data_IF_368242028101
#
_entry.id   IF_368242028101
#
_cell.length_a   1.000
_cell.length_b   1.000
_cell.length_c   1.000
_cell.angle_alpha   90.00
_cell.angle_beta   90.00
_cell.angle_gamma   90.00
#
_symmetry.space_group_name_H-M   'P 1'
#
loop_
_entity.id
_entity.type
_entity.pdbx_description
1 polymer ?
#
# COMPACT_ATOMS: atom_id res chain seq x y z
N UNK A 1 -9.33 -2.85 39.95
CA UNK A 1 -9.39 -2.16 39.11
C UNK A 1 -10.54 -1.84 38.88
N UNK A 2 -11.28 -0.64 37.79
CA UNK A 2 -12.55 -0.59 37.92
C UNK A 2 -13.01 -1.94 36.47
N UNK A 3 -13.88 -2.47 36.67
CA UNK A 3 -14.16 -3.46 35.19
C UNK A 3 -15.39 -2.52 34.48
N UNK A 4 -14.55 -2.83 33.12
CA UNK A 4 -15.65 -1.59 32.36
C UNK A 4 -15.61 -2.67 31.22
N UNK A 5 -17.53 -3.12 30.43
CA UNK A 5 -17.48 -3.80 29.46
C UNK A 5 -17.03 -3.73 28.25
N UNK A 6 -17.08 -5.03 27.79
CA UNK A 6 -16.43 -4.47 26.04
C UNK A 6 -16.68 -3.80 25.44
N UNK A 7 -18.28 -4.15 24.98
CA UNK A 7 -19.40 -3.13 24.74
C UNK A 7 -18.78 -1.47 24.85
N UNK A 8 -18.59 -1.82 26.27
CA UNK A 8 -18.26 0.12 26.58
C UNK A 8 -17.27 0.60 25.79
N UNK A 9 -16.07 -0.59 25.62
CA UNK A 9 -14.63 0.25 25.03
C UNK A 9 -14.82 0.60 23.67
N UNK A 10 -15.47 -0.76 22.97
CA UNK A 10 -15.67 -0.75 21.64
C UNK A 10 -16.70 0.71 21.21
N UNK A 11 -17.55 1.12 21.87
CA UNK A 11 -18.27 1.83 21.40
C UNK A 11 -17.92 3.52 22.06
N UNK A 12 -16.75 3.87 22.90
CA UNK A 12 -15.95 4.48 23.32
C UNK A 12 -14.79 5.05 21.90
N UNK A 13 -14.31 3.71 21.30
CA UNK A 13 -13.44 3.99 20.31
C UNK A 13 -14.10 4.45 19.11
N UNK A 14 -15.50 3.44 18.84
CA UNK A 14 -16.36 4.49 17.89
C UNK A 14 -16.92 5.65 18.10
N UNK A 15 -16.93 6.01 18.91
CA UNK A 15 -17.31 7.44 19.02
C UNK A 15 -16.09 8.29 18.95
N UNK A 16 -15.31 8.09 19.20
CA UNK A 16 -14.00 8.88 18.96
C UNK A 16 -13.45 8.88 17.74
N UNK A 17 -13.71 7.93 16.90
CA UNK A 17 -13.37 7.33 15.64
C UNK A 17 -14.16 8.79 14.67
N UNK A 18 -15.02 8.94 14.90
CA UNK A 18 -16.17 10.21 14.30
C UNK A 18 -15.54 11.49 14.08
N UNK A 19 -14.61 11.75 15.18
CA UNK A 19 -14.70 12.60 15.55
C UNK A 19 -13.21 13.10 14.88
N UNK A 20 -12.16 12.13 14.27
CA UNK A 20 -10.95 12.21 13.59
C UNK A 20 -11.43 12.61 12.28
N UNK A 21 -12.36 12.50 11.72
CA UNK A 21 -12.77 12.75 10.27
C UNK A 21 -12.16 13.70 9.74
N UNK A 22 -11.81 15.05 10.46
CA UNK A 22 -11.41 16.83 10.01
C UNK A 22 -9.77 16.33 9.38
N UNK A 23 -8.99 15.40 11.00
CA UNK A 23 -7.68 14.99 10.69
C UNK A 23 -7.19 14.18 9.35
N UNK A 24 -8.11 13.10 9.31
CA UNK A 24 -8.41 11.88 7.98
C UNK A 24 -8.50 12.61 6.99
N UNK A 25 -9.49 13.89 7.24
CA UNK A 25 -9.77 14.63 5.30
C UNK A 25 -8.75 14.94 5.07
N UNK A 26 -7.41 16.12 6.10
CA UNK A 26 -6.42 16.57 5.94
C UNK A 26 -5.34 15.48 5.39
N UNK A 27 -5.24 14.73 5.97
CA UNK A 27 -4.15 13.11 5.72
C UNK A 27 -4.74 12.88 4.43
N UNK A 28 -5.79 12.70 3.42
CA UNK A 28 -6.21 12.15 2.25
C UNK A 28 -5.41 13.81 1.43
N UNK A 29 -6.00 14.35 1.73
CA UNK A 29 -5.16 15.50 0.88
C UNK A 29 -3.78 15.56 0.94
N UNK A 30 -3.00 15.67 1.77
CA UNK A 30 -1.73 15.62 1.55
C UNK A 30 -1.18 13.88 0.79
N UNK A 31 -2.18 12.95 1.06
CA UNK A 31 -1.72 12.22 0.45
C UNK A 31 -2.48 12.13 -1.20
N UNK A 32 -3.15 12.65 -1.53
CA UNK A 32 -3.02 13.18 -3.09
C UNK A 32 -2.31 14.72 -3.31
N UNK A 33 -1.46 15.38 -2.54
CA UNK A 33 -0.41 16.11 -3.17
C UNK A 33 0.67 14.82 -3.80
N UNK A 34 0.64 13.78 -3.47
CA UNK A 34 1.64 12.82 -3.81
C UNK A 34 1.72 12.43 -5.29
N UNK A 35 3.00 12.77 -5.97
CA UNK A 35 3.28 12.34 -7.98
C UNK A 35 2.48 10.76 -7.90
N UNK A 36 2.96 10.15 -6.76
CA UNK A 36 2.67 8.58 -6.70
C UNK A 36 1.70 8.09 -5.55
N UNK A 37 0.87 7.14 -5.77
CA UNK A 37 0.43 6.19 -4.40
C UNK A 37 0.21 5.02 -4.39
N UNK A 38 0.70 4.69 -3.42
CA UNK A 38 0.61 2.49 -2.85
C UNK A 38 -0.34 2.07 -3.01
N UNK A 39 -1.47 1.70 -3.41
CA UNK A 39 -2.50 1.01 -2.70
C UNK A 39 -2.39 -0.81 -2.74
N UNK A 40 -2.97 -1.32 -1.53
CA UNK A 40 -3.32 -2.83 -1.57
C UNK A 40 -4.16 -2.91 -0.78
N UNK A 41 -4.78 -4.14 -0.22
CA UNK A 41 -5.68 -4.96 0.53
C UNK A 41 -5.89 -6.25 0.88
N UNK A 42 -6.31 -6.14 2.43
CA UNK A 42 -6.91 -7.58 2.95
C UNK A 42 -7.60 -7.88 2.82
N UNK A 43 -8.21 -8.82 3.38
CA UNK A 43 -9.52 -9.40 4.06
C UNK A 43 -9.82 -9.11 5.00
N UNK A 44 -11.01 -9.15 5.83
CA UNK A 44 -11.56 -8.77 7.09
C UNK A 44 -12.56 -9.38 7.25
N UNK A 45 -13.53 -10.62 7.91
CA UNK A 45 -14.65 -10.71 8.13
C UNK A 45 -15.18 -9.57 9.65
N UNK A 46 -16.20 -9.34 8.67
CA UNK A 46 -17.23 -8.13 10.09
C UNK A 46 -19.10 -9.33 10.06
N UNK A 47 -18.96 -9.27 10.85
CA UNK A 47 -20.40 -9.96 11.54
C UNK A 47 -21.74 -9.96 11.11
N UNK A 48 -22.35 -8.75 11.35
CA UNK A 48 -23.05 -7.96 10.87
C UNK A 48 -23.12 -6.92 9.88
N UNK A 49 -22.75 -7.39 8.87
CA UNK A 49 -22.99 -6.65 7.89
C UNK A 49 -24.76 -6.81 6.69
N UNK A 50 -25.67 -5.73 7.06
CA UNK A 50 -26.61 -6.07 6.41
C UNK A 50 -26.56 -6.91 4.88
N UNK A 51 -28.24 -7.47 5.59
CA UNK A 51 -27.88 -8.91 3.91
C UNK A 51 -26.38 -9.81 3.22
N UNK A 52 -25.53 -9.95 4.30
CA UNK A 52 -24.81 -10.39 3.99
C UNK A 52 -24.74 -11.85 5.19
N UNK A 53 -24.26 -13.03 5.00
CA UNK A 53 -23.79 -13.50 5.40
C UNK A 53 -22.52 -13.55 6.42
N UNK A 54 -22.70 -13.70 8.03
CA UNK A 54 -21.50 -13.46 8.68
C UNK A 54 -20.34 -14.02 8.00
N UNK A 55 -19.64 -14.83 7.59
CA UNK A 55 -18.14 -15.36 7.04
C UNK A 55 -17.95 -15.28 5.32
N UNK A 56 -19.16 -13.76 5.19
CA UNK A 56 -18.44 -13.33 4.16
C UNK A 56 -17.50 -12.34 3.85
N UNK A 57 -16.50 -12.63 3.28
CA UNK A 57 -15.43 -11.75 2.94
C UNK A 57 -15.61 -10.18 2.29
N UNK A 58 -15.09 -9.56 3.52
CA UNK A 58 -15.28 -7.93 3.41
C UNK A 58 -13.17 -7.59 3.51
N UNK A 59 -13.15 -6.12 3.03
CA UNK A 59 -11.64 -5.72 2.72
C UNK A 59 -11.10 -4.31 3.36
N UNK A 60 -10.33 -4.73 3.81
CA UNK A 60 -9.22 -2.80 4.27
C UNK A 60 -8.63 -2.76 3.24
N UNK A 61 -8.55 -2.03 2.86
CA UNK A 61 -7.50 -1.09 1.77
C UNK A 61 -7.00 -0.16 2.08
N UNK A 62 -5.56 -0.21 1.68
CA UNK A 62 -4.54 0.60 2.48
C UNK A 62 -3.89 1.20 0.75
N UNK A 63 -4.00 2.66 1.33
CA UNK A 63 -3.23 3.81 1.00
C UNK A 63 -1.87 4.18 1.49
N UNK A 64 -0.71 4.15 0.79
CA UNK A 64 0.39 4.95 1.27
C UNK A 64 1.15 5.90 0.16
N UNK A 65 1.43 6.85 0.70
CA UNK A 65 2.45 7.89 -0.42
C UNK A 65 3.09 9.16 0.97
N UNK A 66 3.36 10.03 0.15
CA UNK A 66 3.96 11.11 1.37
C UNK A 66 5.46 11.04 1.02
N UNK A 67 6.04 12.67 0.69
CA UNK A 67 7.76 12.58 1.03
C UNK A 67 8.00 12.01 2.36
N UNK A 68 9.51 12.05 2.32
CA UNK A 68 9.91 11.48 3.83
C UNK A 68 9.46 12.16 5.49
N UNK A 69 9.52 13.25 5.23
CA UNK A 69 8.77 14.20 6.50
C UNK A 69 7.36 13.94 6.37
N UNK A 70 6.55 13.53 5.50
CA UNK A 70 5.27 13.82 5.63
C UNK A 70 4.47 12.79 5.18
N UNK A 71 4.82 11.31 5.82
CA UNK A 71 3.95 10.53 5.25
C UNK A 71 2.88 10.22 5.45
N UNK A 72 1.71 9.45 4.25
CA UNK A 72 0.52 9.17 4.96
C UNK A 72 0.55 7.38 4.77
N UNK A 73 -0.40 6.97 5.44
CA UNK A 73 -1.18 5.83 5.01
C UNK A 73 -2.75 6.22 5.61
N UNK A 74 -3.36 5.80 4.84
CA UNK A 74 -5.04 5.82 4.94
C UNK A 74 -5.46 4.27 5.20
N UNK A 75 -6.23 3.71 5.62
CA UNK A 75 -7.26 2.92 5.51
C UNK A 75 -8.57 3.10 5.23
N UNK A 76 -9.32 2.00 4.70
CA UNK A 76 -10.70 1.84 4.40
C UNK A 76 -11.33 1.00 4.54
N UNK A 77 -12.71 0.79 5.70
CA UNK A 77 -13.19 -0.37 5.34
C UNK A 77 -14.11 -0.61 4.22
N UNK A 78 -14.39 -1.54 3.37
CA UNK A 78 -16.06 -1.81 2.69
C UNK A 78 -16.17 -3.35 2.27
N UNK A 79 -17.01 -3.32 2.44
CA UNK A 79 -17.51 -5.31 1.88
C UNK A 79 -17.43 -5.47 0.74
N UNK A 80 -16.95 -4.93 -0.12
CA UNK A 80 -16.68 -5.42 -1.80
C UNK A 80 -15.20 -5.21 -1.67
N UNK A 81 -14.87 -5.72 -2.78
CA UNK A 81 -13.44 -5.90 -3.59
C UNK A 81 -13.57 -5.01 -4.61
N UNK A 82 -14.39 -4.86 -5.71
CA UNK A 82 -14.59 -4.79 -6.99
C UNK A 82 -13.99 -3.22 -7.50
N UNK A 83 -14.17 -2.89 -8.44
CA UNK A 83 -13.11 -1.53 -9.36
C UNK A 83 -13.88 -1.04 -8.82
N UNK A 84 -14.96 -0.94 -8.47
CA UNK A 84 -15.78 0.88 -7.86
C UNK A 84 -14.86 1.27 -6.52
N UNK A 85 -14.14 -0.02 -5.73
CA UNK A 85 -13.50 0.57 -4.72
C UNK A 85 -12.59 1.39 -4.94
N UNK A 86 -11.66 0.82 -5.71
CA UNK A 86 -10.48 2.09 -5.71
C UNK A 86 -11.03 3.14 -6.95
N UNK A 87 -11.77 3.02 -7.32
CA UNK A 87 -12.12 3.90 -8.21
C UNK A 87 -12.76 5.56 -7.19
N UNK A 88 -13.71 4.92 -6.14
CA UNK A 88 -14.19 5.67 -5.29
C UNK A 88 -12.72 6.71 -4.03
N UNK A 89 -11.99 5.20 -3.77
CA UNK A 89 -10.85 5.77 -3.46
C UNK A 89 -10.16 6.86 -3.72
N UNK A 90 -9.71 7.03 -5.28
CA UNK A 90 -9.23 7.84 -5.90
C UNK A 90 -9.53 8.85 -7.45
N UNK A 91 -11.07 8.91 -6.56
CA UNK A 91 -11.93 9.88 -7.46
C UNK A 91 -10.82 10.96 -8.15
N UNK A 92 -10.46 11.78 -7.09
CA UNK A 92 -10.15 13.05 -7.55
C UNK A 92 -8.69 13.19 -7.70
N UNK A 93 -7.53 12.04 -7.60
CA UNK A 93 -6.28 11.77 -7.80
C UNK A 93 -5.87 11.73 -9.12
N UNK A 94 -4.74 12.20 -9.05
CA UNK A 94 -4.27 12.30 -10.84
C UNK A 94 -2.70 12.40 -10.66
N UNK A 95 -2.23 11.54 -10.94
CA UNK A 95 -0.14 10.43 -10.93
C UNK A 95 -0.73 9.66 -11.29
N UNK A 96 0.52 9.04 -10.60
CA UNK A 96 0.78 7.26 -10.60
C UNK A 96 0.32 6.21 -9.31
N UNK A 97 -0.47 5.00 -9.57
CA UNK A 97 -0.65 3.97 -8.64
C UNK A 97 0.20 3.03 -8.93
N UNK A 98 0.59 2.63 -7.80
CA UNK A 98 1.28 1.84 -7.48
C UNK A 98 0.23 0.21 -6.90
N UNK A 99 0.24 -0.65 -7.82
CA UNK A 99 -0.17 -1.76 -7.54
C UNK A 99 0.38 -3.28 -7.46
N UNK A 100 -0.65 -4.12 -6.82
CA UNK A 100 -0.35 -5.70 -7.66
C UNK A 100 -0.98 -6.06 -9.11
N UNK A 101 -1.48 -6.91 -9.61
CA UNK A 101 -1.77 -7.46 -10.91
C UNK A 101 -2.97 -7.70 -10.75
N UNK A 102 -3.79 -6.90 -9.33
CA UNK A 102 -4.88 -7.32 -8.92
C UNK A 102 -6.35 -6.89 -9.96
N UNK A 103 -6.92 -7.30 -10.58
CA UNK A 103 -7.98 -7.24 -11.56
C UNK A 103 -8.69 -5.87 -11.53
N UNK A 104 -9.38 -5.61 -9.62
CA UNK A 104 -9.77 -4.53 -9.51
C UNK A 104 -9.28 -3.37 -9.77
N UNK A 105 -7.88 -2.74 -9.91
CA UNK A 105 -6.98 -1.48 -10.52
C UNK A 105 -7.58 -1.62 -11.54
N UNK A 106 -7.76 -2.31 -12.72
CA UNK A 106 -7.90 -2.16 -13.93
C UNK A 106 -8.46 -0.88 -14.37
N UNK A 107 -9.73 -0.31 -13.68
CA UNK A 107 -10.25 0.50 -14.46
C UNK A 107 -9.73 1.75 -13.84
N UNK A 108 -9.06 1.97 -12.68
CA UNK A 108 -7.49 2.80 -12.78
C UNK A 108 -7.07 3.75 -13.93
N UNK A 109 -6.72 2.71 -14.79
CA UNK A 109 -6.17 2.71 -15.63
C UNK A 109 -6.67 3.90 -16.72
N UNK A 110 -8.31 3.64 -16.81
CA UNK A 110 -9.39 4.25 -17.97
C UNK A 110 -9.40 5.69 -17.29
N UNK A 111 -9.08 6.04 -15.72
CA UNK A 111 -9.31 7.21 -15.67
C UNK A 111 -7.89 8.44 -16.26
N UNK A 112 -8.49 9.37 -16.69
CA UNK A 112 -7.81 10.86 -17.42
C UNK A 112 -6.98 11.02 -16.06
N UNK A 113 -5.70 10.95 -16.39
CA UNK A 113 -4.83 11.57 -15.28
C UNK A 113 -4.07 10.66 -14.38
N UNK A 114 -5.02 9.36 -14.40
CA UNK A 114 -4.26 8.05 -13.74
C UNK A 114 -3.13 7.60 -14.68
N UNK A 115 -2.27 7.24 -14.21
CA UNK A 115 -1.04 6.40 -14.61
C UNK A 115 -0.93 5.06 -13.81
N UNK A 116 -1.21 3.53 -14.13
CA UNK A 116 -0.51 2.56 -13.29
C UNK A 116 1.07 2.29 -13.35
N UNK A 117 1.07 1.86 -12.31
CA UNK A 117 2.68 0.98 -12.36
C UNK A 117 2.15 -0.57 -11.77
N UNK A 118 3.09 -1.31 -11.86
CA UNK A 118 3.32 -2.90 -11.28
C UNK A 118 4.68 -2.72 -10.22
N UNK A 119 3.90 -3.98 -9.31
CA UNK A 119 4.91 -4.24 -8.21
C UNK A 119 6.26 -5.16 -8.98
N UNK A 120 7.21 -4.66 -8.70
CA UNK A 120 8.48 -6.00 -9.47
C UNK A 120 8.78 -6.96 -8.35
N UNK A 121 8.54 -6.59 -6.78
CA UNK A 121 8.52 -7.70 -6.34
C UNK A 121 7.56 -8.99 -6.24
N UNK A 122 6.19 -8.54 -6.56
CA UNK A 122 5.30 -9.57 -6.83
C UNK A 122 6.13 -10.80 -8.07
N UNK A 123 6.61 -9.79 -9.44
CA UNK A 123 7.17 -10.56 -10.36
C UNK A 123 8.17 -11.30 -10.15
N UNK A 124 8.94 -10.83 -8.97
CA UNK A 124 10.01 -11.47 -8.30
C UNK A 124 9.64 -12.96 -7.36
N UNK A 125 8.36 -12.84 -7.30
CA UNK A 125 7.98 -13.77 -5.74
C UNK A 125 7.06 -14.80 -6.46
N UNK A 126 6.98 -14.48 -7.82
CA UNK A 126 6.85 -16.12 -9.11
C UNK A 126 7.62 -16.42 -9.59
N UNK A 127 8.55 -15.86 -9.85
CA UNK A 127 9.81 -16.65 -10.51
C UNK A 127 10.49 -17.15 -9.06
N UNK A 128 10.82 -16.89 -7.90
CA UNK A 128 10.96 -17.95 -6.92
C UNK A 128 9.68 -18.89 -6.50
N UNK A 129 8.33 -19.01 -6.69
CA UNK A 129 8.07 -20.25 -6.76
C UNK A 129 8.48 -20.74 -7.88
N UNK A 130 8.18 -20.58 -9.29
CA UNK A 130 9.05 -21.06 -10.06
C UNK A 130 10.52 -21.78 -9.84
N UNK A 131 11.27 -21.75 -8.81
CA UNK A 131 12.44 -21.82 -9.01
C UNK A 131 12.61 -23.30 -7.87
N UNK A 132 11.23 -23.08 -6.94
CA UNK A 132 11.31 -24.07 -5.54
C UNK A 132 11.24 -25.33 -6.29
N UNK A 133 10.31 -25.59 -7.88
CA UNK A 133 9.55 -26.44 -8.72
C UNK A 133 10.75 -27.03 -9.90
N UNK A 134 12.17 -26.44 -9.86
CA UNK A 134 13.33 -26.38 -10.69
C UNK A 134 13.85 -27.90 -10.38
N UNK A 135 14.64 -28.47 -11.47
CA UNK A 135 15.48 -29.26 -10.81
C UNK A 135 16.43 -28.56 -10.33
N UNK A 136 16.44 -29.24 -8.95
CA UNK A 136 18.38 -29.00 -7.94
C UNK A 136 19.48 -28.77 -8.93
N UNK A 137 20.91 -28.18 -8.63
CA UNK A 137 21.65 -28.10 -8.94
C UNK A 137 21.51 -27.38 -10.80
N UNK A 138 20.92 -27.04 -11.01
CA UNK A 138 21.11 -26.79 -12.24
C UNK A 138 20.49 -25.36 -12.60
N UNK A 139 21.50 -23.99 -13.45
CA UNK A 139 20.91 -22.87 -13.49
C UNK A 139 19.58 -23.04 -14.52
N UNK A 140 18.59 -22.65 -14.20
CA UNK A 140 17.09 -22.98 -15.09
C UNK A 140 16.83 -21.21 -15.38
N UNK A 141 15.79 -21.07 -16.46
CA UNK A 141 15.00 -19.95 -16.58
C UNK A 141 14.71 -19.01 -15.68
N UNK A 142 14.30 -19.81 -14.54
CA UNK A 142 13.68 -18.63 -13.08
C UNK A 142 15.35 -18.20 -12.60
N UNK A 143 15.96 -18.64 -12.26
CA UNK A 143 17.51 -18.32 -12.21
C UNK A 143 17.64 -17.02 -12.72
N UNK A 144 17.89 -16.79 -14.40
CA UNK A 144 18.03 -15.91 -15.00
C UNK A 144 16.76 -14.66 -15.28
N UNK A 145 15.83 -14.94 -14.40
CA UNK A 145 14.79 -14.00 -14.70
C UNK A 145 15.29 -13.34 -13.09
N UNK A 146 15.42 -14.03 -12.24
CA UNK A 146 15.53 -13.84 -10.87
C UNK A 146 17.12 -12.72 -10.88
N UNK A 147 18.37 -13.31 -11.29
CA UNK A 147 18.98 -12.43 -11.18
C UNK A 147 19.38 -10.86 -12.16
N UNK A 148 18.25 -10.79 -13.33
CA UNK A 148 18.10 -9.97 -13.75
C UNK A 148 17.35 -8.67 -12.71
N UNK A 149 16.43 -9.17 -12.07
CA UNK A 149 15.59 -8.64 -11.17
C UNK A 149 16.24 -8.03 -9.74
N UNK A 150 17.12 -9.22 -9.46
CA UNK A 150 18.44 -8.52 -8.66
C UNK A 150 19.16 -7.99 -9.09
N UNK A 151 19.60 -7.67 -9.69
CA UNK A 151 20.09 -6.45 -10.84
C UNK A 151 19.75 -5.06 -10.43
N UNK A 152 18.56 -4.94 -11.30
CA UNK A 152 17.27 -3.70 -10.67
C UNK A 152 17.46 -3.37 -9.04
N UNK A 153 17.20 -4.42 -8.44
CA UNK A 153 17.08 -3.77 -7.34
C UNK A 153 18.62 -3.72 -6.36
N UNK A 154 19.75 -3.90 -7.16
CA UNK A 154 21.25 -3.33 -7.00
C UNK A 154 21.14 -2.37 -7.31
N UNK A 155 20.58 -1.72 -8.46
CA UNK A 155 20.70 -0.58 -9.08
C UNK A 155 20.11 0.78 -8.28
N UNK A 156 18.50 -0.10 -7.76
CA UNK A 156 17.66 1.06 -7.04
C UNK A 156 18.46 0.94 -5.17
N UNK A 157 19.15 0.43 -4.91
CA UNK A 157 20.17 0.36 -3.59
C UNK A 157 20.95 1.66 -3.75
N UNK A 158 21.68 1.57 -4.95
CA UNK A 158 22.92 2.50 -5.46
C UNK A 158 22.01 4.12 -5.39
N UNK A 159 21.39 3.87 -5.99
CA UNK A 159 20.35 5.48 -6.23
C UNK A 159 19.29 5.36 -4.79
N UNK A 160 19.43 4.94 -3.73
CA UNK A 160 18.64 5.00 -2.65
C UNK A 160 18.29 6.90 -2.38
N UNK A 161 20.00 6.96 -2.17
CA UNK A 161 19.75 8.14 -1.49
C UNK A 161 20.15 9.22 -2.37
N UNK A 162 19.79 9.44 -3.58
CA UNK A 162 19.92 10.49 -4.34
C UNK A 162 18.98 11.28 -4.77
N UNK A 163 19.04 12.42 -5.11
CA UNK A 163 18.20 13.09 -5.97
C UNK A 163 17.17 12.36 -6.64
N UNK A 164 15.91 12.71 -7.13
CA UNK A 164 15.03 12.17 -7.91
C UNK A 164 15.21 12.31 -9.42
N UNK A 165 16.13 13.51 -9.68
CA UNK A 165 16.86 13.88 -11.09
C UNK A 165 17.98 12.75 -11.30
N UNK A 166 18.92 12.81 -9.94
CA UNK A 166 19.93 12.01 -10.43
C UNK A 166 19.64 10.51 -10.61
N UNK A 167 18.49 9.92 -9.38
CA UNK A 167 17.56 9.15 -9.89
C UNK A 167 17.06 8.24 -11.03
N UNK A 168 16.72 9.76 -11.80
CA UNK A 168 16.40 9.35 -13.22
C UNK A 168 17.13 9.13 -13.84
N UNK A 169 18.08 9.87 -14.16
CA UNK A 169 19.44 9.66 -15.09
C UNK A 169 19.92 8.28 -14.73
N UNK A 170 20.27 7.89 -13.02
CA UNK A 170 21.12 6.44 -13.26
C UNK A 170 20.27 5.50 -13.65
N UNK A 171 19.10 5.79 -13.33
CA UNK A 171 17.54 4.54 -14.39
C UNK A 171 17.94 4.27 -15.63
N UNK A 172 18.01 5.66 -16.09
CA UNK A 172 18.50 5.93 -17.86
C UNK A 172 19.53 5.22 -18.20
N UNK A 173 21.27 5.05 -17.70
CA UNK A 173 22.01 4.88 -18.01
C UNK A 173 21.91 3.30 -17.28
N UNK A 174 21.39 3.02 -16.15
CA UNK A 174 21.89 1.58 -15.78
C UNK A 174 20.52 0.56 -15.31
N UNK A 175 19.31 0.98 -15.61
CA UNK A 175 18.35 0.22 -15.78
C UNK A 175 17.75 0.06 -16.32
N UNK A 176 17.48 0.95 -17.23
CA UNK A 176 17.30 0.66 -18.67
C UNK A 176 17.67 -0.38 -19.84
N UNK A 177 19.07 -0.63 -20.00
CA UNK A 177 20.00 -1.64 -20.41
C UNK A 177 19.72 -3.06 -20.01
N UNK A 178 19.05 -3.15 -18.67
CA UNK A 178 19.20 -4.47 -17.95
C UNK A 178 17.43 -4.67 -18.33
N UNK A 179 16.76 -3.74 -18.12
CA UNK A 179 15.14 -3.87 -18.74
C UNK A 179 15.10 -4.46 -20.44
N UNK A 180 16.06 -3.59 -20.95
CA UNK A 180 15.66 -4.45 -22.43
C UNK A 180 16.29 -5.77 -22.47
N UNK A 181 17.16 -6.36 -21.74
CA UNK A 181 17.83 -7.50 -21.49
C UNK A 181 16.53 -8.16 -21.28
N UNK A 182 16.09 -8.23 -19.70
CA UNK A 182 14.83 -8.67 -19.40
C UNK A 182 13.53 -8.64 -20.17
N UNK A 183 13.31 -7.96 -21.20
CA UNK A 183 12.37 -7.86 -22.19
C UNK A 183 12.76 -9.18 -23.30
N UNK A 184 13.75 -8.87 -24.00
CA UNK A 184 14.54 -9.78 -24.66
C UNK A 184 14.02 -11.09 -24.38
N UNK A 185 14.96 -11.80 -23.13
CA UNK A 185 14.40 -12.64 -22.42
C UNK A 185 12.90 -13.21 -22.30
N UNK A 186 12.31 -12.63 -22.13
CA UNK A 186 10.79 -13.13 -21.83
C UNK A 186 10.08 -12.90 -22.91
N UNK A 187 10.21 -12.49 -23.82
CA UNK A 187 9.89 -12.48 -25.27
C UNK A 187 10.09 -14.00 -25.98
N UNK A 188 11.60 -14.07 -25.97
CA UNK A 188 12.37 -15.27 -26.54
C UNK A 188 11.69 -16.99 -25.39
N UNK A 189 11.52 -16.43 -24.09
CA UNK A 189 11.38 -17.75 -23.03
C UNK A 189 9.87 -17.89 -23.49
N UNK A 190 8.83 -17.49 -23.64
CA UNK A 190 6.75 -16.92 -23.41
C UNK A 190 6.76 -18.24 -24.15
N UNK A 191 6.98 -18.25 -25.01
CA UNK A 191 6.64 -19.78 -26.50
C UNK A 191 7.17 -20.80 -26.38
N UNK A 192 7.95 -21.17 -25.30
CA UNK A 192 8.70 -22.04 -24.94
C UNK A 192 8.47 -22.73 -23.41
N UNK A 193 7.18 -22.03 -22.87
CA UNK A 193 6.69 -22.38 -21.71
C UNK A 193 5.66 -22.96 -21.34
N UNK A 194 4.91 -23.73 -21.52
CA UNK A 194 3.42 -24.05 -20.92
C UNK A 194 2.77 -23.20 -20.04
N UNK A 195 1.57 -22.98 -20.12
CA UNK A 195 1.35 -21.32 -19.58
C UNK A 195 0.67 -22.09 -18.33
N UNK A 196 0.61 -23.76 -18.01
CA UNK A 196 0.35 -24.14 -16.75
C UNK A 196 1.24 -24.09 -15.85
N UNK A 197 2.63 -24.65 -16.51
CA UNK A 197 3.72 -24.44 -15.31
C UNK A 197 3.99 -23.36 -14.45
N UNK A 198 4.74 -23.70 -12.96
CA UNK A 198 5.35 -22.77 -12.35
C UNK A 198 5.46 -21.49 -13.38
N UNK A 199 6.56 -22.15 -13.97
CA UNK A 199 7.57 -20.78 -14.60
C UNK A 199 6.72 -20.30 -15.81
N UNK A 200 5.78 -20.98 -16.39
CA UNK A 200 4.56 -20.20 -17.76
C UNK A 200 3.79 -19.38 -17.10
N UNK A 201 3.45 -19.44 -15.46
CA UNK A 201 2.42 -18.69 -15.00
C UNK A 201 3.44 -17.46 -15.00
N UNK A 202 4.15 -17.27 -13.81
CA UNK A 202 5.76 -16.06 -13.97
C UNK A 202 6.61 -15.33 -15.12
N UNK A 203 6.32 -16.22 -16.15
CA UNK A 203 7.16 -15.47 -17.51
C UNK A 203 5.21 -14.63 -18.11
N UNK A 204 4.36 -15.04 -18.08
CA UNK A 204 2.85 -14.53 -18.51
C UNK A 204 2.80 -13.58 -17.57
N UNK A 205 2.84 -13.91 -15.96
CA UNK A 205 2.45 -12.54 -15.43
C UNK A 205 3.38 -11.08 -15.55
N UNK A 206 5.02 -11.68 -15.73
CA UNK A 206 6.25 -10.64 -16.22
C UNK A 206 5.55 -10.03 -17.26
N UNK A 207 5.21 -10.59 -18.86
CA UNK A 207 4.57 -10.05 -20.05
C UNK A 207 3.13 -9.51 -19.88
N UNK A 208 2.05 -9.95 -19.32
CA UNK A 208 1.23 -9.12 -18.83
C UNK A 208 1.22 -7.73 -18.26
N UNK A 209 2.19 -7.72 -17.27
CA UNK A 209 2.57 -6.62 -16.88
C UNK A 209 3.75 -5.58 -17.35
N UNK A 210 4.34 -6.17 -18.19
CA UNK A 210 5.52 -5.79 -18.84
C UNK A 210 5.51 -3.61 -19.34
N UNK A 211 4.39 -3.66 -19.76
CA UNK A 211 4.47 -1.98 -19.87
C UNK A 211 4.28 -0.78 -18.79
N UNK A 212 3.61 -1.95 -17.48
CA UNK A 212 3.46 -1.04 -16.05
C UNK A 212 4.71 -1.43 -15.55
N UNK A 213 4.90 -2.23 -15.59
CA UNK A 213 6.49 -2.65 -14.72
C UNK A 213 7.83 -2.01 -15.30
N UNK A 214 7.98 -1.33 -16.55
CA UNK A 214 9.16 -0.32 -17.05
C UNK A 214 8.92 0.98 -16.94
N UNK A 215 7.39 1.72 -16.62
CA UNK A 215 7.68 2.77 -16.06
C UNK A 215 8.09 3.70 -15.05
N UNK A 216 8.81 2.22 -13.89
CA UNK A 216 9.22 3.19 -12.80
C UNK A 216 10.50 4.04 -12.83
N UNK A 217 11.12 3.58 -14.45
CA UNK A 217 12.06 4.73 -14.55
C UNK A 217 11.65 5.69 -15.63
N UNK A 218 10.76 6.10 -15.57
CA UNK A 218 9.65 7.31 -16.13
C UNK A 218 10.39 8.54 -15.54
N UNK A 219 10.33 8.35 -14.32
CA UNK A 219 10.52 9.37 -13.52
C UNK A 219 11.42 8.89 -11.95
N UNK A 220 12.24 9.70 -11.51
CA UNK A 220 13.18 9.56 -10.04
C UNK A 220 12.22 8.87 -8.43
N UNK A 221 11.13 9.72 -8.45
CA UNK A 221 10.24 9.90 -7.45
C UNK A 221 9.30 8.27 -7.58
N UNK A 222 9.05 7.58 -8.97
CA UNK A 222 8.24 6.31 -8.97
C UNK A 222 8.96 5.10 -8.39
N UNK A 223 8.35 4.26 -7.49
CA UNK A 223 9.11 2.91 -6.38
C UNK A 223 8.96 2.03 -7.74
N UNK A 224 9.77 1.06 -7.76
CA UNK A 224 9.99 0.05 -8.34
C UNK A 224 9.11 -1.24 -8.12
N UNK A 225 8.14 -1.06 -6.42
CA UNK A 225 7.71 -1.97 -6.17
C UNK A 225 6.78 -1.67 -5.44
N UNK A 226 5.43 -2.12 -4.58
CA UNK A 226 4.66 -2.25 -3.78
C UNK A 226 4.90 -2.50 -2.27
N UNK A 227 6.18 -2.37 -2.01
CA UNK A 227 6.56 -3.46 -0.53
C UNK A 227 6.08 -1.61 0.36
N UNK A 228 5.53 -0.44 0.09
CA UNK A 228 5.12 0.68 1.31
C UNK A 228 3.68 0.51 1.81
N UNK A 229 2.72 -0.21 0.85
CA UNK A 229 1.27 -0.52 1.08
C UNK A 229 1.50 -2.18 1.95
N UNK A 230 2.60 -2.90 1.58
CA UNK A 230 2.60 -4.16 1.98
C UNK A 230 3.66 -4.08 3.39
N UNK A 231 3.88 -3.13 3.63
CA UNK A 231 4.36 -2.53 4.92
C UNK A 231 3.03 -2.16 5.69
N UNK A 232 2.84 -0.87 5.15
CA UNK A 232 1.49 -0.28 6.28
C UNK A 232 0.42 -1.04 6.35
N UNK A 233 -0.13 -2.46 5.68
CA UNK A 233 -1.49 -3.10 6.00
C UNK A 233 -1.04 -4.29 7.05
N UNK A 234 0.55 -4.61 7.26
CA UNK A 234 0.96 -5.75 7.52
C UNK A 234 1.18 -5.78 9.50
N UNK A 235 0.58 -4.45 9.92
CA UNK A 235 0.11 -4.56 11.64
C UNK A 235 -1.49 -4.94 11.43
N UNK A 236 -2.01 -4.49 10.70
CA UNK A 236 -3.14 -4.88 10.50
C UNK A 236 -3.38 -6.30 10.34
N UNK A 237 -2.61 -6.99 9.23
CA UNK A 237 -2.82 -8.65 8.74
C UNK A 237 -2.77 -9.46 9.86
N UNK A 238 -1.78 -8.90 10.81
CA UNK A 238 -1.17 -9.72 12.19
C UNK A 238 -2.35 -9.21 12.90
N UNK A 239 -2.30 -8.25 13.27
CA UNK A 239 -3.71 -7.91 14.61
C UNK A 239 -4.98 -8.74 14.57
N UNK A 240 -5.04 -8.60 12.59
CA UNK A 240 -6.52 -9.69 12.51
C UNK A 240 -6.51 -11.30 12.97
N UNK A 241 -4.86 -11.58 12.65
CA UNK A 241 -4.78 -13.34 13.41
C UNK A 241 -5.30 -13.35 14.76
N UNK A 242 -5.04 -12.26 15.38
CA UNK A 242 -5.85 -12.02 17.12
C UNK A 242 -7.33 -11.73 17.71
N UNK A 243 -8.10 -11.30 16.72
CA UNK A 243 -8.86 -10.58 16.93
C UNK A 243 -9.85 -11.26 16.35
N UNK A 244 -9.92 -11.85 14.67
CA UNK A 244 -10.24 -12.43 14.42
C UNK A 244 -11.61 -11.94 13.07
N UNK A 245 -12.18 -10.81 13.60
CA UNK A 245 -13.73 -10.73 12.91
C UNK A 245 -13.92 -9.20 13.62
N UNK A 246 -14.26 -8.10 12.82
CA UNK A 246 -15.08 -7.28 13.54
C UNK A 246 -16.53 -7.39 13.50
N UNK A 247 -17.10 -7.05 14.92
CA UNK A 247 -18.33 -7.53 15.20
C UNK A 247 -19.68 -6.44 14.16
N UNK A 248 -18.99 -5.55 13.45
CA UNK A 248 -20.27 -4.68 13.03
C UNK A 248 -19.26 -3.59 12.11
N UNK A 249 -20.30 -3.32 10.82
CA UNK A 249 -19.42 -2.11 9.66
C UNK A 249 -19.35 -0.81 10.61
N UNK A 250 -19.89 -0.65 11.43
CA UNK A 250 -19.18 0.41 12.07
C UNK A 250 -18.17 0.44 13.34
N UNK A 251 -17.57 -0.49 13.95
CA UNK A 251 -16.25 -0.86 14.50
C UNK A 251 -14.76 -1.46 13.12
N UNK A 252 -15.56 -1.68 12.27
CA UNK A 252 -14.76 -1.98 11.34
C UNK A 252 -14.11 -0.60 10.63
N UNK A 253 -15.13 0.28 9.90
CA UNK A 253 -14.51 1.92 9.95
C UNK A 253 -13.49 2.29 10.90
N UNK A 254 -13.86 2.39 12.16
CA UNK A 254 -13.55 2.94 13.09
C UNK A 254 -12.16 2.26 13.29
N UNK A 255 -11.74 0.38 12.65
CA UNK A 255 -10.69 -0.06 13.22
C UNK A 255 -10.06 1.01 12.04
N UNK A 256 -10.33 1.33 10.65
CA UNK A 256 -10.07 1.96 9.12
C UNK A 256 -9.14 3.26 9.81
N UNK A 257 -9.93 3.84 10.49
CA UNK A 257 -9.60 5.19 10.88
C UNK A 257 -8.48 5.26 12.11
N UNK A 258 -8.76 4.62 12.86
CA UNK A 258 -7.46 3.91 13.76
C UNK A 258 -6.19 4.00 13.36
N UNK A 259 -6.25 3.16 12.45
CA UNK A 259 -4.82 2.22 11.79
C UNK A 259 -4.40 3.23 10.96
N UNK A 260 -5.27 4.02 10.25
CA UNK A 260 -4.42 5.19 9.47
C UNK A 260 -4.08 6.48 10.54
N UNK A 261 -4.23 6.72 11.48
CA UNK A 261 -3.88 7.38 12.39
C UNK A 261 -2.56 7.11 12.92
N UNK A 262 -2.60 5.77 13.76
CA UNK A 262 -1.65 5.11 14.27
C UNK A 262 -0.26 4.89 13.58
N UNK A 263 -0.54 4.27 12.51
CA UNK A 263 0.46 4.03 11.04
C UNK A 263 1.04 5.13 10.36
N UNK A 264 0.32 6.03 10.36
CA UNK A 264 0.58 7.73 9.87
C UNK A 264 1.61 8.53 11.03
N UNK A 265 0.96 8.16 12.21
CA UNK A 265 1.90 8.79 13.62
C UNK A 265 3.44 8.08 13.47
N UNK A 266 2.93 6.61 13.13
CA UNK A 266 4.81 6.04 13.29
C UNK A 266 5.38 6.05 12.20
N UNK A 267 4.97 6.95 11.15
CA UNK A 267 6.09 6.84 9.87
C UNK A 267 6.53 8.55 10.01
N UNK A 268 6.01 9.41 10.77
CA UNK A 268 6.58 10.11 10.99
C UNK A 268 7.06 10.55 12.41
N UNK A 269 7.54 9.21 12.65
CA UNK A 269 8.46 9.62 14.02
C UNK A 269 7.76 9.53 15.37
N UNK A 270 5.98 9.87 15.78
CA UNK A 270 5.19 9.95 17.06
C UNK A 270 5.27 8.27 17.35
N UNK A 271 5.17 8.39 19.18
CA UNK A 271 5.10 7.61 19.80
C UNK A 271 3.54 7.70 19.75
N UNK A 272 2.47 6.56 19.43
CA UNK A 272 1.54 6.57 18.99
C UNK A 272 0.34 7.06 19.88
N UNK A 273 0.52 6.24 21.36
CA UNK A 273 0.11 7.20 22.67
C UNK A 273 0.18 8.13 23.20
N UNK A 274 1.18 8.78 22.95
CA UNK A 274 1.37 9.81 22.93
C UNK A 274 0.89 11.16 22.18
N UNK A 275 0.82 10.72 21.24
CA UNK A 275 0.59 11.69 19.90
C UNK A 275 -1.50 11.64 19.95
N UNK A 276 -1.87 10.45 20.25
CA UNK A 276 -3.23 10.57 20.60
C UNK A 276 -4.14 11.24 21.87
N UNK A 277 -3.10 10.70 22.29
CA UNK A 277 -3.60 11.64 23.93
C UNK A 277 -3.61 13.05 23.29
N UNK A 278 -2.32 14.05 22.74
CA UNK A 278 -2.39 15.35 22.63
C UNK A 278 -3.03 15.67 21.55
N UNK A 279 -3.69 14.54 20.75
CA UNK A 279 -4.90 14.96 19.61
C UNK A 279 -6.02 15.38 20.27
N UNK A 280 -6.48 13.86 21.27
CA UNK A 280 -7.30 13.50 21.90
C UNK A 280 -8.14 14.62 22.47
N UNK A 281 -7.11 15.54 23.72
CA UNK A 281 -7.11 16.34 24.58
C UNK A 281 -7.53 17.90 23.39
N UNK A 282 -6.65 18.35 22.53
CA UNK A 282 -6.79 19.39 21.71
C UNK A 282 -8.03 19.39 21.11
N UNK A 283 -8.24 18.48 20.60
CA UNK A 283 -9.66 18.01 19.68
C UNK A 283 -10.62 18.81 19.55
N UNK A 284 -11.53 18.94 21.19
CA UNK A 284 -12.55 19.49 21.31
C UNK A 284 -12.58 20.98 21.32
N UNK A 285 -11.40 21.74 21.04
CA UNK A 285 -10.95 22.67 21.47
C UNK A 285 -10.67 23.72 20.00
N UNK A 286 -10.47 22.70 18.82
CA UNK A 286 -9.93 23.47 17.70
C UNK A 286 -11.13 23.83 16.69
N UNK A 287 -11.22 25.01 15.97
CA UNK A 287 -12.62 26.08 15.70
C UNK A 287 -11.77 26.48 13.88
N UNK A 288 -10.80 26.24 13.73
CA UNK A 288 -10.60 26.78 11.98
C UNK A 288 -9.21 25.16 11.61
N UNK A 289 -9.30 25.32 10.42
CA UNK A 289 -8.62 24.10 9.71
C UNK A 289 -6.97 24.62 10.23
N UNK A 290 -6.52 25.49 10.65
CA UNK A 290 -5.33 25.89 10.87
C UNK A 290 -5.47 24.89 12.49
N UNK A 291 -6.05 25.03 13.78
CA UNK A 291 -5.85 23.90 14.34
C UNK A 291 -6.07 22.77 14.26
N UNK A 292 -6.52 22.00 13.22
CA UNK A 292 -6.74 21.01 12.90
C UNK A 292 -5.10 20.36 12.19
N UNK A 293 -4.85 21.47 11.27
CA UNK A 293 -3.34 21.48 10.93
C UNK A 293 -2.02 20.98 11.72
N UNK A 294 -2.43 21.93 12.73
CA UNK A 294 -1.54 21.62 14.09
C UNK A 294 -1.05 19.94 14.59
N UNK A 295 -2.52 19.49 14.82
CA UNK A 295 -2.45 18.23 15.08
C UNK A 295 -2.22 17.01 14.49
N UNK A 296 -1.29 17.34 13.18
CA UNK A 296 -0.97 16.31 12.47
C UNK A 296 0.40 16.00 12.65
N UNK A 297 0.57 14.70 12.52
CA UNK A 297 1.69 14.47 12.96
C UNK A 297 3.29 14.49 13.21
N UNK A 298 3.41 15.32 11.82
CA UNK A 298 4.01 15.54 10.92
C UNK A 298 4.33 17.71 11.78
N UNK A 299 3.38 18.29 12.43
CA UNK A 299 3.33 19.65 12.95
C UNK A 299 3.25 19.75 14.24
N UNK A 300 2.99 18.76 15.03
CA UNK A 300 3.72 18.73 16.67
C UNK A 300 4.79 17.65 17.21
N UNK A 301 5.17 18.02 18.36
CA UNK A 301 5.70 17.48 19.32
C UNK A 301 5.57 17.10 20.39
N UNK A 302 4.31 16.37 20.92
CA UNK A 302 3.73 15.83 21.48
C UNK A 302 4.45 15.05 22.96
N UNK A 303 4.80 15.61 23.97
CA UNK A 303 5.55 15.08 24.94
C UNK A 303 4.55 13.98 26.43
N UNK A 304 5.02 12.87 26.74
CA UNK A 304 4.61 12.64 27.92
C UNK A 304 4.26 13.94 29.02
N UNK A 305 3.22 13.84 29.70
CA UNK A 305 3.21 14.37 31.04
C UNK A 305 4.47 13.68 31.74
N UNK A 306 5.10 14.42 32.89
CA UNK A 306 6.02 14.00 33.52
C UNK A 306 4.81 13.91 34.69
#
# INVERSE_FOLDING_TARGET
GIEIPRQTLARWVIQCSEHFQPLLNLMRDRLFESPFIHCDETRVQVLKEPDRDPTSQSWMWVQASGPPDRKVVLFDYTSSRAQEVPLCLLESYRGYVMTDDYAGYNALALQPGVERLACMAHVRRKFVEAKKVQPQGKTGRADVALASINKLYGIERELKDVSDEQRYIGRQEKSLPELAKLKAWMEKTQPQVTSQSALGKAVNYLANNWTRLERYIEAGFLPIDNNAAERAIRPFAIGRKAWLFSDTPKGATASAQIYSLVETAKLNGQEPYTWLRHVLERLPHAASVEDYEALLPWNCSPEMPR
#
